data_IF_213585758487
#
_entry.id   IF_213585758487
#
_cell.length_a   1.000
_cell.length_b   1.000
_cell.length_c   1.000
_cell.angle_alpha   90.00
_cell.angle_beta   90.00
_cell.angle_gamma   90.00
#
_symmetry.space_group_name_H-M   'P 1'
#
loop_
_entity.id
_entity.type
_entity.pdbx_description
1 polymer ?
#
# COMPACT_ATOMS: atom_id res chain seq x y z
N UNK A 1 -8.55 1.14 4.14
CA UNK A 1 -7.79 0.63 2.73
C UNK A 1 -8.43 -0.47 2.72
N UNK A 2 -9.00 -0.52 0.87
CA UNK A 2 -9.33 -1.79 0.53
C UNK A 2 -8.52 -2.10 -0.91
N UNK A 3 -8.21 -3.59 -0.93
CA UNK A 3 -7.98 -4.05 -2.26
C UNK A 3 -8.81 -5.31 -2.63
N UNK A 4 -8.96 -5.43 -3.83
CA UNK A 4 -10.00 -6.17 -4.98
C UNK A 4 -9.06 -7.63 -4.37
N UNK A 5 -7.67 -7.35 -5.12
CA UNK A 5 -7.10 -9.06 -5.11
C UNK A 5 -6.99 -9.78 -3.49
N UNK A 6 -7.27 -10.62 -3.33
CA UNK A 6 -7.20 -11.45 -2.22
C UNK A 6 -5.56 -11.49 -2.22
N UNK A 7 -4.86 -11.84 -3.21
CA UNK A 7 -4.24 -12.49 -2.66
C UNK A 7 -3.03 -10.91 -1.75
N UNK A 8 -3.26 -10.16 -2.36
CA UNK A 8 -2.41 -8.83 -1.90
C UNK A 8 -2.96 -8.81 -0.26
N UNK A 9 -3.98 -9.31 -0.14
CA UNK A 9 -4.95 -9.07 1.55
C UNK A 9 -4.06 -10.17 2.13
N UNK A 10 -3.80 -11.16 1.71
CA UNK A 10 -3.08 -12.57 2.14
C UNK A 10 -1.87 -12.09 2.56
N UNK A 11 -1.00 -11.77 1.78
CA UNK A 11 0.17 -11.02 1.77
C UNK A 11 0.68 -9.79 3.10
N UNK A 12 -0.79 -9.37 3.09
CA UNK A 12 -0.28 -8.37 4.15
C UNK A 12 -0.59 -9.09 5.81
N UNK A 13 -1.75 -9.97 5.69
CA UNK A 13 -1.82 -10.93 6.82
C UNK A 13 -0.69 -11.73 7.06
N UNK A 14 0.22 -12.32 6.35
CA UNK A 14 1.40 -13.13 6.32
C UNK A 14 2.48 -12.19 6.42
N UNK A 15 2.07 -10.86 6.33
CA UNK A 15 3.73 -10.05 6.90
C UNK A 15 4.99 -9.83 5.76
N UNK A 16 4.35 -10.37 4.41
CA UNK A 16 5.05 -10.18 3.50
C UNK A 16 4.81 -8.70 3.29
N UNK A 17 3.78 -8.63 2.94
CA UNK A 17 3.74 -7.22 1.91
C UNK A 17 3.13 -6.01 3.77
N UNK A 18 3.86 -5.02 3.49
CA UNK A 18 4.30 -4.04 4.31
C UNK A 18 4.30 -2.73 3.91
N UNK A 19 4.22 -2.14 2.72
CA UNK A 19 4.34 -1.41 1.88
C UNK A 19 3.51 -1.18 0.65
N UNK A 20 2.68 -0.33 0.23
CA UNK A 20 1.53 -0.05 -1.02
C UNK A 20 1.88 1.48 -1.08
N UNK A 21 1.59 1.75 -2.31
CA UNK A 21 1.49 3.00 -2.89
C UNK A 21 0.09 3.46 -3.24
N UNK A 22 -0.19 4.87 -3.61
CA UNK A 22 -1.14 5.43 -3.48
C UNK A 22 -0.66 6.79 -4.52
N UNK A 23 -1.75 7.47 -5.31
CA UNK A 23 -1.87 8.52 -6.50
C UNK A 23 -2.03 9.71 -5.36
N UNK A 24 -1.24 10.51 -5.64
CA UNK A 24 -1.13 11.83 -5.08
C UNK A 24 -2.89 12.51 -4.33
N UNK A 25 -3.32 12.72 -6.03
CA UNK A 25 -5.03 12.81 -5.81
C UNK A 25 -6.10 11.74 -4.46
N UNK A 26 -5.58 10.70 -4.83
CA UNK A 26 -6.34 9.72 -4.13
C UNK A 26 -6.14 10.06 -2.70
N UNK A 27 -5.00 10.60 -2.60
CA UNK A 27 -4.74 10.92 -1.01
C UNK A 27 -5.27 12.79 -0.89
N UNK A 28 -4.92 13.74 -1.76
CA UNK A 28 -5.13 14.90 -1.01
C UNK A 28 -7.02 15.16 -1.74
N UNK A 29 -7.02 14.95 -2.68
CA UNK A 29 -8.23 15.25 -2.96
C UNK A 29 -9.43 14.90 -2.15
N UNK A 30 -9.62 13.82 -1.61
CA UNK A 30 -10.79 13.74 -0.51
C UNK A 30 -10.42 13.88 0.85
N UNK A 31 -8.96 14.84 1.27
CA UNK A 31 -9.11 14.61 2.75
C UNK A 31 -9.56 16.14 3.01
N UNK A 32 -10.67 16.67 2.87
CA UNK A 32 -10.76 17.58 2.85
C UNK A 32 -12.09 17.18 4.07
N UNK A 33 -11.87 15.43 4.42
CA UNK A 33 -13.01 14.79 5.01
C UNK A 33 -12.47 14.76 6.18
N UNK A 34 -10.95 14.47 6.42
CA UNK A 34 -10.70 13.77 7.40
C UNK A 34 -10.08 12.11 7.01
N UNK A 35 -9.48 12.37 5.45
CA UNK A 35 -9.39 11.38 5.18
C UNK A 35 -7.98 11.16 4.93
N UNK A 36 -7.15 12.02 5.21
CA UNK A 36 -5.97 12.26 5.25
C UNK A 36 -5.29 10.88 5.90
N UNK A 37 -4.31 10.61 5.20
CA UNK A 37 -3.63 9.10 6.15
C UNK A 37 -2.39 9.97 7.56
N UNK A 38 -2.58 9.28 8.08
CA UNK A 38 -1.94 9.95 9.12
C UNK A 38 -0.94 8.74 9.74
N UNK A 39 0.56 8.82 9.91
CA UNK A 39 1.42 7.81 10.59
C UNK A 39 1.18 7.94 11.95
N UNK A 40 1.10 6.63 12.62
CA UNK A 40 0.82 6.08 13.58
C UNK A 40 -0.95 5.70 13.98
N UNK A 41 -1.66 6.48 12.85
CA UNK A 41 -3.14 6.00 12.52
C UNK A 41 -3.53 4.03 12.50
N UNK A 42 -4.12 3.67 12.75
CA UNK A 42 -4.51 2.17 12.42
C UNK A 42 -5.81 2.29 11.38
N UNK A 43 -5.16 1.33 10.14
CA UNK A 43 -6.80 1.39 9.63
C UNK A 43 -6.99 0.18 8.97
N UNK A 44 -7.69 -0.08 8.90
CA UNK A 44 -8.66 -1.48 8.97
C UNK A 44 -8.36 -1.99 6.99
N UNK A 45 -8.02 -3.33 7.28
CA UNK A 45 -8.25 -3.49 5.81
C UNK A 45 -8.99 -3.98 4.76
N UNK A 46 -9.84 -3.34 3.80
CA UNK A 46 -11.11 -4.36 3.43
C UNK A 46 -10.93 -4.71 2.21
N UNK A 47 -12.00 -6.35 2.11
CA UNK A 47 -11.81 -6.83 0.62
C UNK A 47 -13.12 -6.43 -0.03
N UNK A 48 -13.10 -7.04 -1.22
CA UNK A 48 -13.35 -6.82 -2.66
C UNK A 48 -15.47 -6.22 -2.34
N UNK A 49 -15.66 -7.47 -1.46
CA UNK A 49 -16.74 -6.80 -0.33
C UNK A 49 -17.42 -6.11 1.11
N UNK A 50 -15.94 -5.42 1.43
CA UNK A 50 -15.98 -4.16 2.40
C UNK A 50 -15.72 -4.80 3.33
N UNK A 51 -15.69 -5.96 3.69
CA UNK A 51 -14.93 -6.77 4.84
C UNK A 51 -14.19 -6.97 5.46
N UNK A 52 -14.03 -6.49 6.94
CA UNK A 52 -12.53 -6.13 6.96
C UNK A 52 -11.80 -7.48 7.22
N UNK A 53 -10.59 -7.75 6.99
CA UNK A 53 -9.89 -8.52 6.91
C UNK A 53 -8.63 -8.93 7.86
N UNK A 54 -8.12 -7.36 8.19
CA UNK A 54 -6.43 -7.02 8.53
C UNK A 54 -6.73 -5.76 9.43
N UNK A 55 -5.94 -5.46 10.33
CA UNK A 55 -5.87 -4.38 9.95
C UNK A 55 -4.47 -3.83 10.37
N UNK A 56 -3.87 -3.29 9.58
CA UNK A 56 -2.52 -1.95 9.65
C UNK A 56 -2.27 -0.84 10.61
N UNK A 57 -0.72 -0.39 11.14
CA UNK A 57 -0.50 0.81 11.68
C UNK A 57 0.41 1.32 10.52
N UNK A 58 0.29 2.35 9.97
CA UNK A 58 0.85 3.04 9.09
C UNK A 58 1.58 4.07 9.95
N UNK A 59 2.92 3.53 9.66
CA UNK A 59 4.46 4.05 9.67
C UNK A 59 5.27 5.13 9.36
N UNK A 60 5.05 5.16 8.28
CA UNK A 60 5.64 6.24 6.96
C UNK A 60 4.95 6.39 5.99
N UNK A 61 5.01 7.67 5.30
CA UNK A 61 4.03 8.26 4.03
C UNK A 61 5.37 8.92 3.58
N UNK A 62 5.69 8.23 2.31
CA UNK A 62 7.03 9.77 1.49
C UNK A 62 6.23 9.48 0.15
N UNK A 63 7.14 10.75 0.03
CA UNK A 63 7.03 11.04 -2.16
C UNK A 63 7.91 10.07 -2.45
N UNK A 64 7.61 9.50 -3.46
CA UNK A 64 8.16 8.82 -4.74
C UNK A 64 8.42 8.60 -5.76
N UNK A 65 9.41 8.91 -7.05
CA UNK A 65 9.05 8.95 -8.49
C UNK A 65 9.79 8.06 -8.90
N UNK A 66 8.57 7.47 -10.20
CA UNK A 66 8.55 6.13 -10.80
C UNK A 66 9.90 6.25 -10.90
N UNK A 67 11.06 6.95 -11.77
CA UNK A 67 12.02 6.54 -12.16
C UNK A 67 13.19 6.53 -11.49
N UNK A 68 12.75 6.67 -10.05
CA UNK A 68 13.73 6.43 -8.47
C UNK A 68 12.85 5.94 -7.74
N UNK A 69 13.11 4.37 -7.76
CA UNK A 69 11.81 3.94 -6.62
C UNK A 69 12.85 3.24 -5.32
N UNK A 70 12.27 3.54 -4.52
CA UNK A 70 13.10 3.31 -3.10
C UNK A 70 13.59 1.94 -2.80
N UNK A 71 14.44 1.16 -2.94
CA UNK A 71 14.57 -0.66 -2.76
C UNK A 71 14.20 -0.77 -1.24
N UNK A 72 13.43 -0.07 -0.52
CA UNK A 72 13.08 -0.47 0.59
C UNK A 72 11.29 -0.65 0.35
N UNK A 73 10.48 0.04 -0.70
CA UNK A 73 9.59 0.12 -0.96
C UNK A 73 9.01 -1.30 -2.46
N UNK A 74 10.17 -1.79 -3.10
CA UNK A 74 9.29 -2.75 -3.63
C UNK A 74 9.85 -4.15 -3.16
N UNK A 75 10.86 -3.95 -1.91
CA UNK A 75 11.10 -5.06 -0.94
C UNK A 75 9.69 -5.66 -0.40
N UNK A 76 9.04 -4.37 0.19
CA UNK A 76 8.05 -4.39 0.93
C UNK A 76 6.85 -4.36 0.53
N UNK A 77 6.50 -4.52 -0.69
CA UNK A 77 5.30 -4.86 -1.71
C UNK A 77 5.94 -5.15 -2.58
N UNK A 78 5.46 -6.44 -2.49
CA UNK A 78 5.40 -8.04 -3.34
C UNK A 78 4.61 -7.51 -4.53
N UNK A 79 5.31 -8.55 -5.38
CA UNK A 79 3.79 -8.92 -6.66
C UNK A 79 2.93 -9.50 -6.92
N UNK A 80 1.77 -9.66 -7.14
CA UNK A 80 0.49 -10.14 -7.17
C UNK A 80 1.47 -12.10 -6.65
N UNK A 81 2.61 -11.77 -7.75
CA UNK A 81 2.69 -13.67 -7.66
C UNK A 81 3.72 -13.96 -6.11
N UNK A 82 3.75 -12.73 -5.23
CA UNK A 82 5.09 -12.90 -4.86
C UNK A 82 6.30 -12.51 -4.65
N UNK A 83 6.95 -12.32 -5.79
CA UNK A 83 8.09 -11.85 -6.66
C UNK A 83 8.15 -10.40 -6.00
N UNK A 84 9.44 -10.74 -5.23
CA UNK A 84 10.01 -9.69 -4.68
C UNK A 84 11.32 -8.66 -5.52
N UNK A 85 10.88 -8.14 -6.47
CA UNK A 85 12.18 -6.94 -7.23
C UNK A 85 11.63 -5.87 -7.86
N UNK A 86 12.77 -5.42 -8.20
CA UNK A 86 11.61 -4.06 -8.87
C UNK A 86 11.59 -4.55 -10.14
N UNK A 87 11.39 -5.45 -11.07
CA UNK A 87 10.73 -5.56 -11.96
C UNK A 87 9.39 -6.17 -12.00
N UNK A 88 9.34 -6.95 -11.06
CA UNK A 88 7.58 -7.34 -10.68
C UNK A 88 6.71 -6.16 -9.98
N UNK A 89 7.67 -5.25 -9.38
CA UNK A 89 7.22 -4.18 -9.02
C UNK A 89 6.76 -3.33 -9.96
N UNK A 90 7.41 -3.00 -10.66
CA UNK A 90 7.06 -2.40 -12.00
C UNK A 90 6.37 -2.61 -12.58
N UNK A 91 5.95 -3.86 -13.08
CA UNK A 91 5.04 -4.65 -14.13
C UNK A 91 3.64 -4.37 -13.41
N UNK A 92 3.40 -5.13 -12.34
CA UNK A 92 2.22 -4.87 -11.45
C UNK A 92 1.63 -3.44 -11.01
N UNK A 93 2.90 -2.50 -11.38
CA UNK A 93 1.67 -0.70 -11.03
C UNK A 93 2.07 -0.12 -12.06
N UNK A 94 2.50 -0.74 -13.37
CA UNK A 94 2.02 0.38 -14.55
C UNK A 94 1.65 0.25 -14.99
N UNK A 95 0.44 -0.68 -14.76
CA UNK A 95 -1.15 -0.68 -15.21
C UNK A 95 -1.76 0.38 -14.67
N UNK A 96 -1.60 0.09 -12.95
CA UNK A 96 -2.27 0.86 -11.89
C UNK A 96 -2.26 2.47 -11.95
N UNK A 97 -1.37 2.72 -11.88
CA UNK A 97 -0.61 4.07 -12.53
C UNK A 97 -0.91 4.56 -14.05
N UNK A 98 -1.86 3.56 -15.16
CA UNK A 98 -1.96 4.00 -16.28
C UNK A 98 -0.24 4.68 -17.06
N UNK A 99 0.51 3.85 -16.93
CA UNK A 99 1.57 3.82 -17.66
C UNK A 99 2.69 4.77 -17.51
N UNK A 100 2.69 5.47 -16.34
CA UNK A 100 3.24 6.51 -15.78
C UNK A 100 5.23 6.66 -16.40
N UNK A 101 4.89 8.03 -16.71
CA UNK A 101 6.09 8.70 -17.03
C UNK A 101 7.37 8.59 -16.21
N UNK A 102 8.29 9.18 -16.45
CA UNK A 102 9.41 8.88 -15.36
C UNK A 102 9.46 9.94 -14.15
N UNK A 103 8.99 11.10 -14.42
CA UNK A 103 8.63 11.94 -13.50
C UNK A 103 7.71 11.64 -12.55
N UNK A 104 7.00 10.45 -12.95
CA UNK A 104 5.57 10.51 -11.98
C UNK A 104 5.46 9.97 -10.79
N UNK A 105 5.11 11.02 -9.72
CA UNK A 105 5.14 11.03 -8.40
C UNK A 105 3.84 10.45 -7.85
N UNK A 106 4.14 9.85 -6.84
CA UNK A 106 2.92 9.00 -6.06
C UNK A 106 3.30 8.85 -4.66
N UNK A 107 2.85 8.43 -3.42
CA UNK A 107 3.00 8.32 -1.86
C UNK A 107 3.63 7.19 -2.16
N UNK A 108 4.71 6.45 -1.29
CA UNK A 108 4.80 5.29 -0.73
C UNK A 108 4.20 5.78 0.71
N UNK A 109 3.14 4.07 1.13
CA UNK A 109 3.01 4.35 2.37
C UNK A 109 3.39 2.64 3.05
N UNK A 110 3.93 3.17 4.16
CA UNK A 110 5.19 1.91 4.47
C UNK A 110 4.25 1.45 5.99
N UNK A 111 3.56 0.36 6.27
CA UNK A 111 2.82 -0.44 7.77
C UNK A 111 3.42 -1.27 8.45
N UNK A 112 3.12 -1.87 9.56
CA UNK A 112 3.61 -3.01 10.38
C UNK A 112 1.95 -3.46 10.31
N UNK A 113 1.68 -4.86 9.98
CA UNK A 113 0.35 -5.49 9.88
C UNK A 113 0.21 -5.36 11.63
N UNK A 114 -1.49 -5.80 11.98
CA UNK A 114 -1.71 -5.91 13.25
C UNK A 114 -2.40 -7.07 13.51
N UNK A 115 -1.82 -8.29 14.63
CA UNK A 115 -2.19 -9.58 14.70
C UNK A 115 -3.87 -9.43 14.84
N UNK A 116 -4.62 -10.22 13.90
CA UNK A 116 -5.79 -10.79 14.75
C UNK A 116 -6.50 -11.02 15.79
N UNK A 117 -5.52 -11.46 16.49
CA UNK A 117 -5.22 -12.15 17.69
C UNK A 117 -5.23 -11.13 19.04
N UNK A 118 -4.61 -9.99 18.47
CA UNK A 118 -4.31 -8.97 19.40
C UNK A 118 -5.12 -7.76 19.44
N UNK A 119 -6.52 -8.30 20.24
CA UNK A 119 -7.27 -7.24 20.50
C UNK A 119 -6.84 -5.93 20.67
N UNK A 120 -7.73 -4.76 20.08
CA UNK A 120 -7.45 -3.62 19.71
C UNK A 120 -7.85 -2.61 20.76
N UNK A 121 -7.01 -1.92 21.67
CA UNK A 121 -6.69 -1.05 22.59
C UNK A 121 -7.76 0.21 22.18
#
# INVERSE_FOLDING_TARGET
MQWVDRRLIEQIIDGRKTATVRRLEESVGIDNYNTALQVGAVYNVYDAECQSRAAIRLTAVELARWCDLPEKLWRRDPAVSGEVCEAAFRADHSDYFDHPSDDFEFLALYFNPLSLADPPE
#
